data_IF_670241313138
#
_entry.id   IF_670241313138
#
_cell.length_a   1.000
_cell.length_b   1.000
_cell.length_c   1.000
_cell.angle_alpha   90.00
_cell.angle_beta   90.00
_cell.angle_gamma   90.00
#
_symmetry.space_group_name_H-M   'P 1'
#
loop_
_entity.id
_entity.type
_entity.pdbx_description
1 polymer ?
#
# COMPACT_ATOMS: atom_id res chain seq x y z
N UNK A 1 26.06 -66.19 70.25
CA UNK A 1 24.22 -65.76 70.70
C UNK A 1 24.12 -64.25 69.92
N UNK A 2 23.15 -64.99 68.93
CA UNK A 2 22.87 -63.67 67.50
C UNK A 2 21.77 -62.47 69.22
N UNK A 3 21.53 -61.09 68.36
CA UNK A 3 21.14 -61.05 67.34
C UNK A 3 21.36 -58.96 66.70
N UNK A 4 21.60 -58.78 65.21
CA UNK A 4 20.54 -58.84 64.65
C UNK A 4 19.38 -57.42 64.81
N UNK A 5 19.63 -56.39 64.24
CA UNK A 5 19.12 -55.88 62.99
C UNK A 5 19.49 -54.37 62.65
N UNK A 6 19.35 -53.73 61.71
CA UNK A 6 18.55 -53.09 60.48
C UNK A 6 18.94 -51.00 60.99
N UNK A 7 18.82 -50.34 60.47
CA UNK A 7 18.79 -50.45 58.66
C UNK A 7 18.80 -48.81 58.40
N UNK A 8 18.98 -48.57 57.13
CA UNK A 8 19.31 -47.24 56.41
C UNK A 8 18.54 -45.88 56.71
N UNK A 9 18.89 -44.52 56.15
CA UNK A 9 20.22 -44.65 54.95
C UNK A 9 20.21 -42.88 54.71
N UNK A 10 21.24 -42.09 54.47
CA UNK A 10 21.67 -40.86 53.52
C UNK A 10 21.04 -39.65 54.06
N UNK A 11 21.66 -39.16 54.35
CA UNK A 11 21.44 -37.90 53.84
C UNK A 11 22.89 -36.99 53.50
N UNK A 12 23.47 -36.90 52.91
CA UNK A 12 24.82 -35.65 52.33
C UNK A 12 24.39 -34.19 52.42
N UNK A 13 25.73 -33.32 53.33
CA UNK A 13 25.82 -32.36 53.65
C UNK A 13 26.22 -31.80 52.75
N UNK A 14 25.42 -30.47 52.18
CA UNK A 14 25.74 -29.98 50.80
C UNK A 14 26.64 -28.65 51.29
N UNK A 15 27.98 -28.43 51.19
CA UNK A 15 28.81 -27.16 51.91
C UNK A 15 28.41 -26.16 50.72
N UNK A 16 27.68 -24.81 50.96
CA UNK A 16 28.02 -23.84 50.61
C UNK A 16 29.04 -23.40 50.48
N UNK A 17 29.80 -22.80 48.99
CA UNK A 17 30.90 -21.70 48.90
C UNK A 17 30.78 -20.58 48.68
N UNK A 18 30.30 -19.29 48.89
CA UNK A 18 30.45 -17.77 48.01
C UNK A 18 31.55 -17.69 47.45
N UNK A 19 31.59 -17.85 46.17
CA UNK A 19 32.44 -16.91 45.57
C UNK A 19 31.85 -15.91 44.38
N UNK A 20 32.11 -14.49 45.58
CA UNK A 20 32.30 -13.60 44.42
C UNK A 20 32.56 -13.47 42.89
N UNK A 21 31.95 -13.08 42.26
CA UNK A 21 32.01 -13.49 40.87
C UNK A 21 31.78 -11.07 40.25
N UNK A 22 32.94 -10.65 40.46
CA UNK A 22 33.28 -9.33 39.94
C UNK A 22 33.69 -9.33 38.28
N UNK A 23 31.81 -8.94 38.28
CA UNK A 23 31.69 -8.52 36.40
C UNK A 23 32.56 -7.26 35.98
N UNK A 24 33.67 -7.90 35.79
CA UNK A 24 34.42 -6.83 34.94
C UNK A 24 33.59 -6.50 33.30
N UNK A 25 32.81 -5.36 33.50
CA UNK A 25 31.74 -5.06 32.48
C UNK A 25 32.48 -4.18 31.44
N UNK A 26 33.30 -4.77 30.53
CA UNK A 26 34.19 -4.43 29.50
C UNK A 26 33.22 -4.22 28.54
N UNK A 27 33.32 -2.88 28.24
CA UNK A 27 32.55 -2.15 27.41
C UNK A 27 32.44 -2.42 25.58
N UNK A 28 31.69 -3.63 25.61
CA UNK A 28 31.20 -3.56 24.11
C UNK A 28 31.19 -2.51 23.39
N UNK A 29 31.58 -2.31 22.53
CA UNK A 29 31.13 -0.66 21.63
C UNK A 29 30.04 -1.18 21.31
N UNK A 30 28.40 -0.34 21.67
CA UNK A 30 27.52 -0.23 21.01
C UNK A 30 27.79 0.43 19.74
N UNK A 31 27.01 -0.53 18.94
CA UNK A 31 26.64 -0.04 17.50
C UNK A 31 25.35 0.87 17.63
N UNK A 32 25.67 2.24 17.09
CA UNK A 32 23.97 2.79 17.58
C UNK A 32 23.64 2.24 15.93
N UNK A 33 22.43 1.63 16.32
CA UNK A 33 21.86 1.36 15.42
C UNK A 33 20.69 2.53 14.97
N UNK A 34 21.69 2.81 13.30
CA UNK A 34 21.14 4.38 12.64
C UNK A 34 19.62 3.81 12.57
N UNK A 35 18.79 4.29 13.40
CA UNK A 35 17.51 5.09 12.84
C UNK A 35 17.52 4.93 11.57
N UNK A 36 16.81 4.61 10.20
CA UNK A 36 16.81 5.01 8.74
C UNK A 36 15.84 5.05 8.75
N UNK A 37 15.13 6.38 8.30
CA UNK A 37 14.50 7.70 7.84
C UNK A 37 14.57 7.73 6.55
N UNK A 38 15.20 7.04 5.55
CA UNK A 38 15.05 7.35 4.15
C UNK A 38 14.41 6.36 2.98
N UNK A 39 14.28 6.86 2.26
CA UNK A 39 13.64 6.16 0.84
C UNK A 39 14.83 4.61 1.09
N UNK A 40 13.71 3.43 0.87
CA UNK A 40 14.79 2.29 1.32
C UNK A 40 14.49 1.55 -0.21
N UNK A 41 13.16 1.84 -0.86
CA UNK A 41 13.22 1.67 -2.24
C UNK A 41 14.18 1.22 -3.13
N UNK A 42 14.31 0.56 -3.62
CA UNK A 42 15.59 0.02 -4.65
C UNK A 42 16.78 -0.16 -4.19
N UNK A 43 16.65 -0.46 -2.54
CA UNK A 43 18.19 -0.85 -1.83
C UNK A 43 18.24 -2.28 -1.72
N UNK A 44 19.36 -2.87 -1.82
CA UNK A 44 19.58 -4.10 -1.14
C UNK A 44 20.52 -3.84 0.37
N UNK A 45 19.54 -4.16 1.12
CA UNK A 45 19.28 -4.43 3.01
C UNK A 45 20.01 -5.52 3.26
N UNK A 46 21.08 -5.20 4.36
CA UNK A 46 21.54 -6.20 5.57
C UNK A 46 20.85 -5.86 6.73
N UNK A 47 20.28 -6.99 7.39
CA UNK A 47 20.03 -7.06 8.14
C UNK A 47 20.72 -7.03 9.38
N UNK A 48 21.28 -6.14 10.09
CA UNK A 48 22.86 -5.83 11.70
C UNK A 48 22.62 -6.78 12.76
N UNK A 49 21.37 -6.54 12.82
CA UNK A 49 21.49 -7.40 14.27
C UNK A 49 20.69 -9.00 14.31
N UNK A 50 21.20 -9.44 13.32
CA UNK A 50 21.04 -10.81 12.80
C UNK A 50 22.58 -11.58 12.24
N UNK A 51 22.13 -12.67 11.35
CA UNK A 51 23.62 -13.26 10.88
C UNK A 51 23.61 -12.22 9.65
N UNK A 52 23.40 -11.00 9.03
CA UNK A 52 23.76 -10.30 7.58
C UNK A 52 22.61 -10.94 6.99
N UNK A 53 21.51 -11.02 7.12
CA UNK A 53 20.44 -10.90 5.78
C UNK A 53 20.40 -10.27 4.94
N UNK A 54 20.59 -10.59 3.88
CA UNK A 54 20.25 -9.44 2.62
C UNK A 54 19.27 -9.54 2.02
N UNK A 55 18.65 -8.38 1.92
CA UNK A 55 16.83 -8.06 1.32
C UNK A 55 17.46 -7.27 0.19
N UNK A 56 16.16 -7.15 -0.74
CA UNK A 56 16.28 -6.57 -2.14
C UNK A 56 14.99 -5.43 -1.86
N UNK A 57 14.84 -4.49 -1.80
CA UNK A 57 13.34 -3.67 -1.80
C UNK A 57 13.20 -3.88 -3.41
N UNK A 58 11.89 -4.56 -3.78
CA UNK A 58 11.73 -4.38 -5.57
C UNK A 58 10.99 -2.51 -5.81
N UNK A 59 11.25 -1.92 -6.50
CA UNK A 59 10.80 -0.78 -6.59
C UNK A 59 9.76 -0.97 -7.54
N UNK A 60 9.22 -2.44 -7.93
CA UNK A 60 7.61 -2.31 -8.78
C UNK A 60 6.72 -2.74 -7.58
N UNK A 61 7.15 -3.17 -6.14
CA UNK A 61 5.50 -3.72 -5.27
C UNK A 61 5.99 -3.08 -4.16
N UNK A 62 7.37 -2.42 -4.05
CA UNK A 62 7.80 -2.12 -2.27
C UNK A 62 8.08 -2.77 -1.81
N UNK A 63 8.15 -4.34 -1.99
CA UNK A 63 8.07 -5.70 -0.98
C UNK A 63 9.61 -6.09 -0.92
N UNK A 64 10.03 -6.17 0.16
CA UNK A 64 11.70 -6.93 0.73
C UNK A 64 11.38 -8.55 0.45
N UNK A 65 12.59 -8.83 -0.47
CA UNK A 65 12.69 -9.94 -1.11
C UNK A 65 14.11 -10.83 -0.25
N UNK A 66 13.32 -11.56 0.53
CA UNK A 66 14.50 -12.44 1.27
C UNK A 66 15.95 -13.03 -0.26
N UNK A 67 17.18 -12.64 -0.23
CA UNK A 67 18.14 -13.12 -1.03
C UNK A 67 18.51 -14.36 -0.98
N UNK A 68 18.51 -14.90 -0.03
CA UNK A 68 19.26 -16.03 1.03
C UNK A 68 20.59 -16.14 0.48
N UNK A 69 21.64 -17.08 -0.09
CA UNK A 69 22.82 -17.20 -0.07
C UNK A 69 22.92 -16.70 -1.90
N UNK A 70 23.99 -16.44 -2.15
CA UNK A 70 24.35 -15.84 -3.05
C UNK A 70 23.64 -16.47 -4.48
N UNK A 71 23.92 -17.89 -4.61
CA UNK A 71 22.77 -18.36 -5.84
C UNK A 71 21.49 -18.15 -5.70
N UNK A 72 20.46 -17.93 -4.34
CA UNK A 72 19.66 -17.66 -4.52
C UNK A 72 19.28 -15.92 -4.62
N UNK A 73 19.87 -15.43 -4.28
CA UNK A 73 20.22 -13.81 -4.57
C UNK A 73 19.88 -14.37 -6.23
N UNK A 74 21.10 -14.31 -6.79
CA UNK A 74 20.80 -14.18 -8.24
C UNK A 74 19.92 -14.92 -8.99
N UNK A 75 19.14 -16.05 -8.35
CA UNK A 75 17.87 -16.28 -9.14
C UNK A 75 16.50 -15.48 -8.87
N UNK A 76 16.61 -15.07 -7.34
CA UNK A 76 15.84 -14.09 -7.29
C UNK A 76 15.87 -12.58 -7.74
N UNK A 77 17.15 -12.11 -8.24
CA UNK A 77 17.38 -10.72 -8.64
C UNK A 77 17.02 -10.88 -10.50
N UNK A 78 17.27 -11.81 -10.61
CA UNK A 78 16.93 -12.60 -12.34
C UNK A 78 15.51 -12.73 -12.35
N UNK A 79 15.01 -13.40 -11.55
CA UNK A 79 13.44 -13.03 -11.96
C UNK A 79 13.04 -11.63 -11.75
N UNK A 80 13.40 -11.41 -10.88
CA UNK A 80 12.70 -9.66 -10.97
C UNK A 80 13.65 -8.17 -11.76
N UNK A 81 14.06 -9.03 -12.76
CA UNK A 81 14.87 -8.23 -13.75
C UNK A 81 14.07 -7.57 -14.87
N UNK A 82 13.98 -6.35 -15.20
CA UNK A 82 13.35 -5.48 -16.41
C UNK A 82 14.02 -6.05 -17.33
N UNK A 83 13.49 -6.91 -18.27
CA UNK A 83 14.17 -6.53 -19.91
C UNK A 83 14.40 -5.23 -20.32
N UNK A 84 16.05 -4.99 -21.02
CA UNK A 84 16.34 -3.99 -21.39
C UNK A 84 17.35 -4.00 -23.01
N UNK A 85 17.22 -3.42 -24.09
CA UNK A 85 18.21 -3.73 -25.32
C UNK A 85 20.00 -3.47 -24.68
N UNK A 86 20.59 -4.16 -24.98
CA UNK A 86 22.06 -4.12 -24.87
C UNK A 86 22.43 -2.74 -25.24
N UNK A 87 22.38 -1.61 -25.87
CA UNK A 87 22.84 -0.92 -26.36
C UNK A 87 22.90 0.35 -25.47
N UNK A 88 20.78 0.02 -24.91
CA UNK A 88 20.92 1.46 -23.65
C UNK A 88 21.48 0.80 -22.27
N UNK A 89 21.70 -0.28 -22.12
CA UNK A 89 21.99 -0.99 -20.70
C UNK A 89 23.74 -0.10 -20.82
N UNK A 90 23.93 -0.26 -21.75
CA UNK A 90 25.78 -0.80 -22.38
C UNK A 90 26.57 1.42 -22.10
N UNK A 91 25.64 1.82 -23.50
CA UNK A 91 25.73 3.12 -23.28
C UNK A 91 25.34 3.97 -22.42
N UNK A 92 24.72 3.79 -21.42
CA UNK A 92 24.09 4.42 -20.11
C UNK A 92 25.22 4.49 -19.41
N UNK A 93 25.95 5.58 -18.79
CA UNK A 93 26.15 5.91 -17.49
C UNK A 93 26.14 6.29 -16.33
N UNK A 94 25.32 7.39 -16.84
CA UNK A 94 23.94 7.37 -15.19
C UNK A 94 22.72 7.07 -15.39
N UNK A 95 21.72 6.42 -14.73
CA UNK A 95 20.60 5.94 -15.43
C UNK A 95 19.76 6.98 -14.94
N UNK A 96 18.06 7.25 -15.88
CA UNK A 96 17.55 7.99 -15.43
C UNK A 96 16.61 7.28 -13.97
N UNK A 97 16.33 8.36 -13.04
CA UNK A 97 15.82 8.02 -11.96
C UNK A 97 14.72 6.89 -11.90
N UNK A 98 13.98 6.94 -12.79
CA UNK A 98 12.96 5.72 -12.76
C UNK A 98 13.64 4.51 -12.89
N UNK A 99 14.67 4.47 -13.09
CA UNK A 99 15.32 3.02 -13.41
C UNK A 99 16.38 2.87 -11.99
N UNK A 100 16.49 3.95 -10.93
CA UNK A 100 16.98 3.74 -9.68
C UNK A 100 16.70 2.28 -8.99
N UNK A 101 17.19 1.74 -8.52
CA UNK A 101 17.22 0.61 -7.73
C UNK A 101 17.01 -0.90 -8.62
N UNK A 102 16.59 -0.36 -10.04
CA UNK A 102 16.48 -1.69 -10.74
C UNK A 102 17.23 -2.50 -11.14
N UNK A 103 16.59 -3.72 -11.22
CA UNK A 103 17.66 -4.94 -11.98
C UNK A 103 17.44 -4.63 -14.13
N UNK A 104 18.35 -4.63 -14.45
CA UNK A 104 18.09 -4.84 -15.74
C UNK A 104 18.72 -6.46 -16.26
N UNK A 105 18.12 -6.75 -17.18
CA UNK A 105 18.28 -8.08 -17.89
C UNK A 105 18.70 -8.03 -19.56
N UNK A 106 19.96 -7.83 -19.76
CA UNK A 106 20.05 -7.12 -21.17
C UNK A 106 19.40 -8.57 -22.02
N UNK A 107 18.40 -8.30 -22.58
CA UNK A 107 17.38 -9.38 -23.79
C UNK A 107 17.70 -9.98 -24.77
N UNK A 108 19.46 -9.27 -25.53
CA UNK A 108 19.72 -8.80 -26.83
C UNK A 108 20.89 -9.92 -26.94
N UNK A 109 21.70 -10.07 -25.49
CA UNK A 109 23.17 -10.83 -25.47
C UNK A 109 22.43 -12.42 -24.96
N UNK A 110 23.68 -12.54 -24.08
CA UNK A 110 23.90 -13.48 -23.17
C UNK A 110 23.21 -13.55 -21.90
N UNK A 111 21.82 -12.83 -21.91
CA UNK A 111 21.21 -12.63 -20.10
C UNK A 111 22.02 -12.12 -19.19
N UNK A 112 22.94 -10.83 -19.45
CA UNK A 112 24.06 -10.48 -18.43
C UNK A 112 22.99 -9.60 -17.75
N UNK A 113 23.14 -9.14 -16.53
CA UNK A 113 21.97 -8.70 -15.14
C UNK A 113 23.04 -7.45 -15.15
N UNK A 114 22.43 -6.69 -14.56
CA UNK A 114 22.85 -5.29 -14.06
C UNK A 114 21.88 -4.51 -13.15
N UNK A 115 22.75 -4.58 -11.80
CA UNK A 115 21.73 -3.46 -10.46
C UNK A 115 22.33 -2.05 -10.59
N UNK A 116 21.00 -1.49 -11.01
CA UNK A 116 21.03 0.56 -10.86
C UNK A 116 21.30 0.86 -9.95
N UNK A 117 22.29 1.11 -8.87
CA UNK A 117 22.19 1.23 -7.61
C UNK A 117 21.54 3.34 -7.22
N UNK A 118 20.77 2.59 -6.12
CA UNK A 118 19.99 4.02 -6.07
C UNK A 118 21.12 4.90 -5.50
N UNK A 119 22.60 4.65 -4.96
CA UNK A 119 23.00 5.51 -4.26
C UNK A 119 23.51 7.01 -5.63
N UNK A 120 24.14 6.09 -6.72
CA UNK A 120 24.63 6.91 -7.73
C UNK A 120 24.31 6.62 -9.71
N UNK A 121 23.15 5.76 -9.49
CA UNK A 121 22.61 5.46 -10.27
C UNK A 121 23.40 4.70 -11.68
N UNK A 122 24.26 4.05 -10.75
CA UNK A 122 25.25 3.64 -11.96
C UNK A 122 25.13 2.15 -12.09
N UNK A 123 25.41 1.48 -13.41
CA UNK A 123 24.85 -0.07 -13.13
C UNK A 123 25.96 -1.17 -12.86
N UNK A 124 25.67 -1.93 -11.82
CA UNK A 124 26.34 -2.85 -11.67
C UNK A 124 26.48 -4.18 -11.62
N UNK A 125 27.03 -4.62 -12.32
CA UNK A 125 26.99 -6.34 -13.00
C UNK A 125 26.67 -7.21 -11.91
N UNK A 126 25.72 -8.03 -12.35
CA UNK A 126 24.81 -8.69 -11.50
C UNK A 126 25.12 -10.21 -12.95
N UNK A 127 26.04 -10.80 -13.48
CA UNK A 127 26.01 -12.22 -14.18
C UNK A 127 26.26 -13.01 -13.76
N UNK A 128 26.85 -13.20 -12.41
CA UNK A 128 27.19 -14.38 -11.47
C UNK A 128 27.11 -14.54 -9.99
N UNK A 129 26.94 -15.38 -9.31
CA UNK A 129 26.05 -15.65 -7.98
C UNK A 129 27.25 -14.84 -6.88
N UNK A 130 29.00 -14.51 -7.80
CA UNK A 130 30.02 -13.74 -7.04
C UNK A 130 29.62 -12.47 -6.80
N UNK A 131 29.66 -12.10 -8.28
CA UNK A 131 28.79 -10.73 -8.37
C UNK A 131 27.98 -10.11 -7.77
N UNK A 132 26.67 -11.06 -7.88
CA UNK A 132 25.68 -10.79 -6.62
C UNK A 132 26.09 -10.21 -5.52
N UNK A 133 26.94 -11.77 -4.64
CA UNK A 133 27.23 -11.54 -3.18
C UNK A 133 28.36 -10.36 -3.49
N UNK A 134 29.27 -9.69 -4.28
CA UNK A 134 30.12 -8.60 -4.43
C UNK A 134 29.27 -7.54 -3.85
N UNK A 135 28.41 -7.35 -4.93
CA UNK A 135 26.87 -5.75 -5.05
C UNK A 135 26.49 -5.83 -2.94
N UNK A 136 26.25 -7.33 -2.55
CA UNK A 136 25.16 -6.98 -1.61
C UNK A 136 26.29 -6.62 -0.51
N UNK A 137 27.47 -6.75 -0.71
CA UNK A 137 28.39 -6.93 0.37
C UNK A 137 28.93 -5.36 0.51
N UNK A 138 29.25 -4.96 -0.76
CA UNK A 138 29.67 -3.14 -1.04
C UNK A 138 28.36 -2.41 -0.93
N UNK A 139 27.47 -2.34 -1.50
CA UNK A 139 25.86 -1.77 -1.65
C UNK A 139 25.13 -1.85 -0.99
N UNK A 140 25.34 -2.66 -0.13
CA UNK A 140 24.17 -3.40 1.05
C UNK A 140 24.18 -1.94 1.89
N UNK A 141 23.23 -2.01 2.64
CA UNK A 141 22.48 -0.92 3.74
C UNK A 141 22.07 -1.60 5.07
N UNK A 142 22.78 -1.21 6.04
CA UNK A 142 22.63 -1.86 7.03
C UNK A 142 21.08 -1.38 7.70
N UNK A 143 20.39 -2.42 8.11
CA UNK A 143 18.86 -2.05 8.72
C UNK A 143 18.97 -3.00 9.90
N UNK A 144 17.98 -2.11 10.78
CA UNK A 144 17.64 -2.78 12.11
C UNK A 144 16.30 -3.94 11.85
N UNK A 145 16.07 -4.61 12.90
CA UNK A 145 15.10 -5.89 13.10
C UNK A 145 13.76 -5.01 12.56
N UNK A 146 13.33 -3.95 13.39
CA UNK A 146 12.49 -3.36 13.44
C UNK A 146 11.84 -2.09 12.46
N UNK A 147 12.77 -1.82 11.66
CA UNK A 147 12.88 -0.86 10.25
C UNK A 147 12.14 -2.11 8.96
N UNK A 148 12.99 -3.00 8.95
CA UNK A 148 12.45 -4.26 7.93
C UNK A 148 11.21 -4.64 8.27
N UNK A 149 11.05 -5.08 9.66
CA UNK A 149 9.90 -5.38 9.90
C UNK A 149 8.14 -5.14 9.13
N UNK A 150 9.01 -3.43 9.26
CA UNK A 150 7.60 -2.77 8.32
C UNK A 150 7.72 -2.69 7.24
N UNK A 151 8.29 -3.49 6.12
CA UNK A 151 8.30 -3.30 4.90
C UNK A 151 7.72 -5.22 4.70
N UNK A 152 6.79 -5.01 3.64
CA UNK A 152 5.85 -6.15 3.31
C UNK A 152 6.81 -7.13 2.74
N UNK A 153 6.97 -8.57 2.52
CA UNK A 153 7.79 -9.66 2.92
C UNK A 153 7.17 -10.06 1.06
N UNK A 154 8.04 -9.93 -0.06
CA UNK A 154 7.69 -10.20 -1.29
C UNK A 154 8.15 -12.16 -1.07
N UNK A 155 7.68 -13.02 -1.87
CA UNK A 155 7.70 -14.36 -2.15
C UNK A 155 8.22 -14.87 -3.44
N UNK A 156 9.19 -14.99 -4.04
CA UNK A 156 9.50 -15.76 -5.36
C UNK A 156 9.17 -16.83 -5.30
N UNK A 157 7.97 -17.26 -6.83
CA UNK A 157 7.63 -18.18 -7.11
C UNK A 157 5.93 -18.67 -6.61
N UNK A 158 5.55 -17.55 -5.80
CA UNK A 158 3.88 -16.42 -6.16
C UNK A 158 3.70 -16.63 -7.99
N UNK A 159 2.75 -17.02 -8.69
CA UNK A 159 2.55 -17.23 -9.77
C UNK A 159 2.38 -15.61 -10.11
N UNK A 160 3.50 -15.30 -10.79
CA UNK A 160 3.39 -13.78 -11.26
C UNK A 160 2.71 -13.59 -12.43
N UNK A 161 2.15 -14.88 -12.93
CA UNK A 161 1.07 -15.04 -14.02
C UNK A 161 -0.08 -15.15 -14.06
N UNK A 162 -0.58 -14.84 -12.53
CA UNK A 162 -1.93 -15.01 -12.09
C UNK A 162 -2.32 -13.20 -11.64
N UNK A 163 -1.60 -12.41 -11.61
CA UNK A 163 -1.37 -11.06 -11.41
C UNK A 163 -0.76 -10.25 -12.10
N UNK A 164 -0.70 -10.69 -13.87
CA UNK A 164 -0.72 -9.24 -14.84
C UNK A 164 -1.45 -10.05 -16.10
N UNK A 165 -2.39 -9.04 -16.35
CA UNK A 165 -3.25 -8.65 -17.46
C UNK A 165 -3.10 -7.44 -16.56
N UNK A 166 -1.61 -6.69 -16.17
CA UNK A 166 -1.63 -5.40 -16.46
C UNK A 166 -1.57 -5.36 -17.71
N UNK A 167 -2.34 -3.53 -17.93
CA UNK A 167 -2.38 -3.34 -19.69
C UNK A 167 -1.02 -3.10 -20.03
N UNK A 168 -0.92 -3.48 -21.22
CA UNK A 168 0.68 -2.82 -21.27
C UNK A 168 1.10 -1.55 -20.87
N UNK A 169 2.16 -1.03 -20.75
CA UNK A 169 2.76 -0.25 -19.78
C UNK A 169 2.17 1.31 -19.76
N UNK A 170 1.26 1.59 -21.05
CA UNK A 170 0.73 2.78 -21.68
C UNK A 170 -0.78 2.63 -21.67
N UNK A 171 -1.58 1.40 -21.18
CA UNK A 171 -2.67 1.11 -21.50
C UNK A 171 -3.69 1.31 -20.06
N UNK A 172 -4.84 2.38 -20.51
CA UNK A 172 -5.36 3.35 -20.04
C UNK A 172 -6.30 2.03 -19.14
N UNK A 173 -6.43 2.23 -18.26
CA UNK A 173 -7.57 1.15 -17.12
C UNK A 173 -8.72 2.02 -17.01
N UNK A 174 -9.62 1.37 -17.25
CA UNK A 174 -11.13 2.14 -17.03
C UNK A 174 -11.78 1.07 -16.53
N UNK A 175 -12.74 0.92 -15.95
CA UNK A 175 -13.63 0.37 -15.39
C UNK A 175 -14.93 1.21 -16.21
N UNK A 176 -15.60 0.77 -16.84
CA UNK A 176 -16.90 1.31 -17.96
C UNK A 176 -17.87 0.33 -17.08
N UNK A 177 -19.21 1.46 -17.34
CA UNK A 177 -20.78 1.05 -16.90
C UNK A 177 -20.68 1.38 -15.49
N UNK A 178 -19.99 2.19 -14.83
CA UNK A 178 -19.94 2.66 -13.20
C UNK A 178 -20.66 4.02 -13.49
N UNK A 179 -22.59 3.76 -12.82
CA UNK A 179 -23.13 5.11 -12.93
C UNK A 179 -22.91 5.90 -11.96
N UNK A 180 -23.36 6.92 -12.67
CA UNK A 180 -22.92 8.27 -12.07
C UNK A 180 -24.09 9.35 -11.19
N UNK A 181 -23.72 9.39 -9.97
CA UNK A 181 -24.99 10.71 -9.42
C UNK A 181 -24.26 11.83 -8.53
N UNK A 182 -24.99 12.92 -8.78
CA UNK A 182 -24.39 13.92 -7.40
C UNK A 182 -24.86 13.72 -6.61
N UNK A 183 -24.19 14.22 -5.09
CA UNK A 183 -24.43 13.91 -3.97
C UNK A 183 -25.77 14.56 -3.87
N UNK A 184 -26.38 15.83 -4.39
CA UNK A 184 -27.47 16.44 -4.65
C UNK A 184 -28.16 16.36 -6.01
N UNK A 185 -28.91 15.50 -6.29
CA UNK A 185 -28.67 14.96 -7.72
C UNK A 185 -30.03 16.06 -8.14
N UNK A 186 -30.73 16.79 -7.48
CA UNK A 186 -31.42 17.73 -8.05
C UNK A 186 -31.13 19.65 -7.44
N UNK A 187 -29.82 19.11 -6.89
CA UNK A 187 -28.88 20.65 -6.64
C UNK A 187 -30.01 21.35 -5.42
N UNK A 188 -30.27 20.58 -4.69
CA UNK A 188 -30.86 20.96 -3.28
C UNK A 188 -30.00 20.79 -2.10
N UNK A 189 -29.24 21.88 -1.81
CA UNK A 189 -27.88 21.69 -0.91
C UNK A 189 -28.32 22.05 0.67
N UNK A 190 -29.85 22.54 0.40
CA UNK A 190 -30.08 23.26 2.05
C UNK A 190 -30.95 21.72 2.49
N UNK A 191 -30.82 20.32 2.18
CA UNK A 191 -31.05 19.26 2.47
C UNK A 191 -29.88 18.48 3.29
N UNK A 192 -29.41 18.52 4.02
CA UNK A 192 -28.29 17.90 5.36
C UNK A 192 -27.98 16.84 4.59
N UNK A 193 -28.62 15.74 4.30
CA UNK A 193 -28.60 14.24 4.22
C UNK A 193 -28.33 14.70 2.57
N UNK A 194 -28.53 15.34 1.37
CA UNK A 194 -27.85 15.95 0.03
C UNK A 194 -26.22 16.52 0.02
N UNK A 195 -26.33 17.34 1.20
CA UNK A 195 -24.77 18.76 1.44
C UNK A 195 -23.86 17.33 1.95
N UNK A 196 -24.20 16.20 3.03
CA UNK A 196 -22.96 15.49 3.48
C UNK A 196 -22.95 13.95 2.96
N UNK A 197 -24.06 13.68 1.76
CA UNK A 197 -23.81 12.63 0.90
C UNK A 197 -23.07 11.59 0.27
N UNK A 198 -21.60 12.38 0.39
CA UNK A 198 -20.93 12.19 -0.54
C UNK A 198 -20.01 10.98 -0.31
N UNK A 199 -20.08 10.06 1.14
CA UNK A 199 -19.98 8.50 0.99
C UNK A 199 -21.39 8.03 0.97
N UNK A 200 -22.77 7.90 0.52
CA UNK A 200 -23.66 7.64 0.00
C UNK A 200 -23.60 7.43 -1.40
N UNK A 201 -23.33 8.54 -1.68
CA UNK A 201 -23.64 8.64 -3.47
C UNK A 201 -22.20 7.79 -3.74
N UNK A 202 -20.98 7.86 -3.01
CA UNK A 202 -20.28 7.23 -3.52
C UNK A 202 -19.67 5.29 -3.95
N UNK A 203 -20.65 5.02 -2.68
CA UNK A 203 -21.13 3.48 -2.27
C UNK A 203 -22.51 3.46 -3.37
N UNK A 204 -23.51 4.14 -3.33
CA UNK A 204 -24.32 3.97 -4.08
C UNK A 204 -23.54 3.79 -5.98
N UNK A 205 -23.19 4.59 -6.24
CA UNK A 205 -22.69 4.31 -7.73
C UNK A 205 -21.55 2.95 -7.81
N UNK A 206 -21.05 2.50 -6.71
CA UNK A 206 -20.68 1.41 -6.38
C UNK A 206 -21.16 0.25 -6.46
N UNK A 207 -21.99 0.02 -5.48
CA UNK A 207 -22.93 -0.60 -5.26
C UNK A 207 -24.05 -0.98 -6.90
N UNK A 208 -24.65 -0.02 -7.49
CA UNK A 208 -25.32 0.01 -8.83
C UNK A 208 -24.47 -0.77 -9.46
N UNK A 209 -22.90 -0.20 -10.18
CA UNK A 209 -22.17 -1.05 -10.94
C UNK A 209 -21.97 -2.51 -10.38
N UNK A 210 -21.85 -2.71 -9.22
CA UNK A 210 -22.16 -4.16 -8.64
C UNK A 210 -22.83 -4.70 -9.02
N UNK A 211 -24.55 -4.56 -9.34
CA UNK A 211 -25.66 -4.48 -9.66
C UNK A 211 -25.95 -4.60 -11.17
N UNK A 212 -25.27 -4.19 -11.62
CA UNK A 212 -25.23 -3.62 -13.28
C UNK A 212 -26.31 -2.72 -12.98
N UNK A 213 -26.55 -1.97 -12.88
CA UNK A 213 -28.02 -1.20 -12.87
C UNK A 213 -27.47 -0.15 -13.32
N UNK A 214 -28.00 1.15 -13.85
CA UNK A 214 -28.45 2.62 -14.17
C UNK A 214 -29.27 3.16 -12.87
N UNK A 215 -28.80 4.74 -12.59
CA UNK A 215 -29.15 5.50 -11.92
C UNK A 215 -29.88 6.65 -12.31
N UNK A 216 -31.19 6.73 -12.23
CA UNK A 216 -32.14 7.54 -12.63
C UNK A 216 -31.55 9.31 -11.20
N UNK A 217 -32.06 10.41 -11.36
CA UNK A 217 -32.15 11.11 -10.71
C UNK A 217 -32.93 11.03 -9.25
N UNK A 218 -33.98 10.53 -9.84
CA UNK A 218 -35.53 10.21 -8.67
C UNK A 218 -35.00 9.33 -7.88
N UNK A 219 -34.57 7.93 -8.41
CA UNK A 219 -33.82 7.40 -7.87
C UNK A 219 -32.43 7.25 -7.24
N UNK A 220 -31.76 7.87 -7.43
CA UNK A 220 -30.28 8.45 -6.63
C UNK A 220 -30.89 9.40 -5.47
N UNK A 221 -31.94 10.22 -5.52
CA UNK A 221 -32.41 11.50 -4.91
C UNK A 221 -33.07 10.29 -3.32
N UNK A 222 -33.54 9.00 -3.84
CA UNK A 222 -34.53 8.38 -3.11
C UNK A 222 -33.43 7.66 -2.12
N UNK A 223 -32.47 7.01 -2.92
CA UNK A 223 -31.51 5.72 -1.73
C UNK A 223 -30.16 6.77 -1.56
N UNK A 224 -29.92 7.90 -1.79
CA UNK A 224 -29.03 8.79 -0.99
C UNK A 224 -29.48 9.31 0.28
N UNK A 225 -30.52 9.53 0.44
CA UNK A 225 -31.64 10.17 1.35
C UNK A 225 -31.90 8.89 1.96
N UNK A 226 -32.61 7.71 1.33
CA UNK A 226 -32.73 6.38 2.26
C UNK A 226 -31.43 6.24 2.83
N UNK A 227 -30.54 5.97 2.33
CA UNK A 227 -29.13 5.59 3.04
C UNK A 227 -29.19 6.19 4.13
N UNK A 228 -28.86 7.47 4.31
CA UNK A 228 -28.28 8.81 5.24
C UNK A 228 -29.93 8.25 6.25
N UNK A 229 -31.08 8.47 6.16
CA UNK A 229 -32.18 8.37 7.28
C UNK A 229 -32.09 7.11 8.10
N UNK A 230 -31.19 5.61 7.45
CA UNK A 230 -30.93 4.80 7.81
C UNK A 230 -30.06 4.53 8.65
N UNK A 231 -28.44 5.20 8.57
CA UNK A 231 -27.85 5.36 9.15
C UNK A 231 -27.71 6.31 10.50
N UNK A 232 -28.44 7.15 10.45
CA UNK A 232 -28.70 8.43 11.24
C UNK A 232 -29.94 7.69 12.21
N UNK A 233 -30.75 6.81 11.95
CA UNK A 233 -31.56 6.23 12.74
C UNK A 233 -30.98 4.70 13.53
N UNK A 234 -29.94 3.84 13.24
CA UNK A 234 -29.27 2.80 13.18
C UNK A 234 -27.94 3.29 14.54
N UNK A 235 -27.14 3.85 13.81
CA UNK A 235 -25.74 4.51 14.25
C UNK A 235 -25.80 6.01 15.04
N UNK A 236 -26.91 6.28 14.30
CA UNK A 236 -26.99 8.08 15.44
C UNK A 236 -26.10 8.95 14.49
N UNK A 237 -25.83 8.74 13.44
CA UNK A 237 -24.85 9.63 12.59
C UNK A 237 -24.76 8.87 11.43
N UNK A 238 -25.07 10.00 10.56
CA UNK A 238 -24.91 10.10 8.82
C UNK A 238 -24.25 11.30 8.20
N UNK A 239 -23.58 11.99 8.28
CA UNK A 239 -22.92 12.81 7.71
C UNK A 239 -20.93 12.57 8.25
N UNK A 240 -19.91 12.52 7.29
CA UNK A 240 -18.85 12.20 7.14
C UNK A 240 -18.23 11.18 7.94
N UNK A 241 -18.68 10.10 7.05
CA UNK A 241 -18.67 8.44 8.24
C UNK A 241 -17.58 8.33 7.09
N UNK A 242 -16.07 7.72 8.70
CA UNK A 242 -14.91 7.16 8.10
C UNK A 242 -14.82 6.34 6.81
N UNK A 243 -13.91 5.70 6.59
CA UNK A 243 -13.53 4.90 5.50
C UNK A 243 -14.13 3.92 5.88
N UNK A 244 -13.38 3.13 7.32
CA UNK A 244 -13.88 2.18 7.91
C UNK A 244 -15.76 1.62 8.51
N UNK A 245 -16.33 3.10 8.92
CA UNK A 245 -17.67 3.40 9.14
C UNK A 245 -18.59 2.91 7.59
N UNK A 246 -17.94 3.62 6.67
CA UNK A 246 -17.90 3.57 5.40
C UNK A 246 -18.21 1.84 4.63
N UNK A 247 -17.22 1.62 4.66
CA UNK A 247 -17.01 0.16 4.79
C UNK A 247 -18.51 -1.17 5.74
N UNK A 248 -18.24 -0.97 7.07
CA UNK A 248 -19.22 -1.23 8.27
C UNK A 248 -20.66 -0.98 7.61
N UNK A 249 -21.24 0.24 7.82
CA UNK A 249 -22.10 0.88 8.05
C UNK A 249 -23.01 0.84 6.82
N UNK A 250 -22.71 1.20 5.89
CA UNK A 250 -22.82 1.32 4.11
C UNK A 250 -22.79 0.00 3.36
N UNK A 251 -21.39 -0.85 3.02
CA UNK A 251 -21.28 -1.31 2.52
C UNK A 251 -22.06 -3.07 3.00
N UNK A 252 -21.67 -3.09 4.24
CA UNK A 252 -21.61 -4.71 5.07
C UNK A 252 -22.89 -4.82 5.63
N UNK A 253 -23.87 -3.60 6.21
CA UNK A 253 -24.91 -3.59 6.88
C UNK A 253 -26.34 -2.97 5.70
N UNK A 254 -25.91 -1.71 5.44
CA UNK A 254 -26.97 -1.61 5.02
C UNK A 254 -27.41 -2.36 3.81
N UNK A 255 -25.72 -2.85 2.49
CA UNK A 255 -26.45 -3.46 1.46
C UNK A 255 -25.89 -4.86 1.48
N UNK A 256 -25.62 -5.08 2.62
CA UNK A 256 -25.25 -6.46 2.54
C UNK A 256 -24.42 -7.16 1.65
N UNK A 257 -23.08 -6.37 1.54
CA UNK A 257 -21.90 -6.73 0.82
C UNK A 257 -20.73 -7.02 1.10
N UNK A 258 -20.32 -8.26 0.64
CA UNK A 258 -18.75 -8.60 1.81
C UNK A 258 -17.58 -8.52 0.61
N UNK A 259 -18.02 -8.42 -0.65
CA UNK A 259 -17.05 -8.53 -1.24
C UNK A 259 -16.21 -6.78 -1.70
N UNK A 260 -15.97 -6.20 -0.03
CA UNK A 260 -15.42 -5.04 -0.08
C UNK A 260 -14.70 -5.35 0.99
N UNK A 261 -13.22 -4.16 0.69
CA UNK A 261 -12.33 -4.68 1.77
C UNK A 261 -11.94 -2.77 2.04
N UNK A 262 -11.46 -2.48 3.43
CA UNK A 262 -10.25 -1.18 3.69
C UNK A 262 -8.96 -1.44 3.47
N UNK A 263 -8.57 -0.86 2.91
CA UNK A 263 -6.84 -0.76 2.75
C UNK A 263 -6.83 0.78 3.33
N UNK A 264 -5.31 0.36 4.67
CA UNK A 264 -4.88 1.47 5.08
C UNK A 264 -3.47 2.00 4.36
N UNK A 265 -3.58 3.25 4.83
CA UNK A 265 -1.85 3.57 4.19
C UNK A 265 -1.87 3.64 2.89
N UNK A 266 -2.29 3.52 1.70
CA UNK A 266 -1.83 3.29 0.59
C UNK A 266 -1.28 4.23 -0.53
N UNK A 267 -0.82 3.33 -0.73
CA UNK A 267 0.53 4.02 -1.57
C UNK A 267 -0.68 4.34 -3.51
N UNK A 268 -0.05 5.44 -4.57
CA UNK A 268 -0.52 5.25 -5.63
C UNK A 268 -0.66 3.84 -6.25
N UNK A 269 0.56 3.04 -6.28
CA UNK A 269 0.32 2.18 -6.93
C UNK A 269 -0.38 1.13 -6.34
N UNK A 270 -1.06 1.20 -5.76
CA UNK A 270 -1.88 0.69 -4.23
C UNK A 270 -3.06 0.79 -5.28
N UNK A 271 -3.18 2.00 -5.33
CA UNK A 271 -4.42 1.91 -5.95
C UNK A 271 -4.45 1.81 -7.55
N UNK A 272 -3.92 2.11 -7.93
CA UNK A 272 -3.61 1.50 -9.49
C UNK A 272 -3.86 0.25 -9.85
N UNK A 273 -2.80 -0.44 -8.79
CA UNK A 273 -3.14 -1.99 -8.68
C UNK A 273 -4.23 -2.59 -9.13
N UNK A 274 -5.54 -1.79 -7.57
CA UNK A 274 -6.90 -2.33 -7.47
C UNK A 274 -7.59 -2.33 -8.54
N UNK A 275 -7.18 -1.37 -9.45
CA UNK A 275 -7.90 -0.55 -10.33
C UNK A 275 -7.42 -0.95 -11.85
N UNK A 276 -6.37 -2.13 -12.17
CA UNK A 276 -6.19 -3.09 -12.93
C UNK A 276 -6.64 -4.31 -12.27
N UNK A 277 -7.31 -4.87 -11.21
CA UNK A 277 -7.88 -5.71 -11.21
C UNK A 277 -9.49 -5.70 -11.50
N UNK A 278 -9.98 -4.61 -11.87
CA UNK A 278 -11.38 -4.11 -12.37
C UNK A 278 -12.12 -4.17 -11.15
N UNK A 279 -11.63 -3.59 -10.03
CA UNK A 279 -12.09 -3.34 -8.47
C UNK A 279 -11.84 -1.58 -8.71
N UNK A 280 -13.16 -1.29 -8.16
CA UNK A 280 -13.65 0.20 -8.08
C UNK A 280 -12.91 0.58 -6.46
N UNK A 281 -12.32 1.87 -6.23
CA UNK A 281 -11.99 2.35 -5.12
C UNK A 281 -12.27 3.48 -4.94
N UNK A 282 -13.00 3.59 -3.40
CA UNK A 282 -13.50 4.67 -3.09
C UNK A 282 -12.58 5.60 -2.12
N UNK A 283 -12.25 6.73 -2.19
CA UNK A 283 -11.27 7.45 -1.77
C UNK A 283 -12.17 8.80 -0.74
N UNK A 284 -11.62 8.61 0.70
CA UNK A 284 -12.21 9.88 1.48
C UNK A 284 -10.59 10.76 0.89
N UNK A 285 -11.04 12.07 1.33
CA UNK A 285 -10.31 13.02 0.76
C UNK A 285 -10.42 14.49 1.14
N UNK A 286 -9.69 15.62 0.86
CA UNK A 286 -9.84 16.48 1.20
C UNK A 286 -10.32 17.31 -0.15
N UNK A 287 -11.46 17.87 -0.24
CA UNK A 287 -12.20 18.20 -1.53
C UNK A 287 -11.51 19.35 -2.24
N UNK A 288 -10.79 20.39 -1.07
CA UNK A 288 -10.48 21.59 -1.44
C UNK A 288 -8.77 21.70 -1.89
N UNK A 289 -8.23 20.28 -1.73
CA UNK A 289 -6.57 20.32 -2.49
C UNK A 289 -7.04 19.28 -3.82
N UNK A 290 -7.96 18.98 -4.65
CA UNK A 290 -8.08 18.34 -5.82
C UNK A 290 -8.40 19.64 -6.76
N UNK A 291 -8.83 21.20 -6.16
CA UNK A 291 -8.59 22.32 -6.83
C UNK A 291 -9.78 22.16 -8.14
N UNK A 292 -11.05 21.33 -7.83
CA UNK A 292 -11.56 21.33 -8.86
C UNK A 292 -12.72 22.36 -8.97
N UNK A 293 -12.16 23.51 -10.75
CA UNK A 293 -12.85 24.28 -10.49
C UNK A 293 -14.59 24.40 -10.90
N UNK A 294 -15.13 23.46 -10.71
CA UNK A 294 -16.72 22.90 -10.75
C UNK A 294 -17.36 22.69 -9.35
N UNK A 295 -16.12 22.94 -8.50
CA UNK A 295 -17.01 23.16 -6.72
C UNK A 295 -17.11 24.53 -6.36
N UNK A 296 -18.37 24.84 -5.61
CA UNK A 296 -17.91 25.76 -5.33
C UNK A 296 -17.58 26.16 -3.95
N UNK A 297 -16.51 27.45 -4.50
CA UNK A 297 -15.59 27.96 -3.31
C UNK A 297 -15.99 28.25 -2.09
N UNK A 298 -15.26 27.22 -1.01
CA UNK A 298 -14.08 26.57 -1.10
C UNK A 298 -13.99 25.14 -1.54
N UNK A 299 -14.79 24.55 -1.81
CA UNK A 299 -14.95 23.39 -1.88
C UNK A 299 -15.07 22.59 -0.74
N UNK A 300 -15.51 21.09 -0.70
CA UNK A 300 -15.55 20.29 0.37
C UNK A 300 -14.76 19.89 1.31
N UNK A 301 -14.92 20.22 2.59
CA UNK A 301 -13.28 19.65 3.27
C UNK A 301 -13.38 18.29 3.81
N UNK A 302 -14.48 17.96 3.27
CA UNK A 302 -14.48 16.36 3.97
C UNK A 302 -15.50 15.88 2.41
N UNK A 303 -14.99 14.69 1.70
CA UNK A 303 -15.16 14.44 0.41
C UNK A 303 -15.11 12.84 0.33
N UNK A 304 -15.85 12.44 -0.38
CA UNK A 304 -15.50 10.86 -0.81
C UNK A 304 -16.08 11.00 -1.88
N UNK A 305 -14.68 10.16 -3.11
CA UNK A 305 -15.69 10.07 -4.76
C UNK A 305 -15.06 8.23 -5.22
N UNK A 306 -15.34 8.03 -6.07
CA UNK A 306 -15.06 7.04 -6.93
C UNK A 306 -13.64 6.92 -8.30
N UNK A 307 -12.94 6.58 -7.58
CA UNK A 307 -11.69 6.64 -9.36
C UNK A 307 -12.11 5.04 -9.34
N UNK A 308 -12.24 4.91 -11.02
CA UNK A 308 -12.85 3.98 -11.72
C UNK A 308 -11.93 3.95 -12.72
N UNK A 309 -10.53 4.43 -12.89
CA UNK A 309 -9.48 4.43 -13.66
C UNK A 309 -8.90 5.09 -13.58
N UNK A 310 -7.46 5.09 -14.45
CA UNK A 310 -5.95 5.58 -14.56
C UNK A 310 -5.81 5.69 -15.84
N UNK A 311 -5.06 6.64 -16.18
CA UNK A 311 -4.42 6.73 -17.80
C UNK A 311 -2.93 7.28 -17.34
N UNK A 312 -2.09 5.81 -18.08
CA UNK A 312 -0.78 6.35 -17.47
C UNK A 312 0.01 7.12 -18.51
N UNK A 313 -0.59 7.55 -19.65
CA UNK A 313 -0.18 8.19 -21.13
C UNK A 313 -0.18 9.93 -20.39
N UNK A 314 -1.09 10.27 -19.55
CA UNK A 314 -1.37 11.80 -19.41
C UNK A 314 -0.92 12.00 -17.08
N UNK A 315 -1.13 10.49 -16.48
CA UNK A 315 -0.89 10.27 -15.28
C UNK A 315 -1.78 10.99 -14.67
N UNK A 316 -3.43 10.40 -15.02
CA UNK A 316 -4.22 11.24 -14.34
C UNK A 316 -5.03 10.22 -13.85
N UNK A 317 -5.85 9.95 -12.71
CA UNK A 317 -7.05 8.95 -12.32
C UNK A 317 -8.35 10.00 -12.75
N UNK A 318 -9.02 8.75 -13.14
CA UNK A 318 -10.42 8.92 -13.65
C UNK A 318 -11.57 8.58 -12.57
N UNK A 319 -12.62 10.09 -12.54
CA UNK A 319 -13.41 9.46 -11.11
C UNK A 319 -14.64 9.28 -11.42
N UNK A 320 -15.32 9.33 -10.89
CA UNK A 320 -16.77 9.88 -10.55
C UNK A 320 -17.27 10.30 -9.33
N UNK A 321 -17.17 11.91 -9.28
CA UNK A 321 -17.21 12.91 -8.23
C UNK A 321 -18.58 13.47 -7.97
N UNK A 322 -19.43 12.91 -6.93
CA UNK A 322 -20.39 13.28 -6.46
C UNK A 322 -20.73 14.56 -6.35
N UNK A 323 -19.84 15.76 -5.49
CA UNK A 323 -19.38 16.99 -5.30
C UNK A 323 -19.88 17.76 -6.15
N UNK A 324 -20.25 17.45 -7.94
CA UNK A 324 -20.30 18.34 -8.91
C UNK A 324 -21.03 17.50 -10.08
N UNK A 325 -21.91 18.29 -10.57
CA UNK A 325 -22.72 17.68 -11.34
C UNK A 325 -21.56 17.22 -12.85
N UNK A 326 -20.71 18.12 -13.25
CA UNK A 326 -19.36 18.03 -14.38
C UNK A 326 -18.57 15.98 -13.40
N UNK A 327 -18.63 15.73 -12.25
CA UNK A 327 -18.16 15.24 -11.87
C UNK A 327 -17.95 13.29 -12.28
N UNK A 328 -18.64 13.16 -13.62
CA UNK A 328 -18.68 11.90 -14.08
C UNK A 328 -17.30 12.11 -15.32
N UNK A 329 -16.31 11.16 -14.77
CA UNK A 329 -15.52 10.60 -15.45
C UNK A 329 -14.43 11.41 -15.66
N UNK A 330 -14.22 12.74 -14.42
CA UNK A 330 -13.76 13.72 -14.16
C UNK A 330 -12.04 13.29 -14.26
N UNK A 331 -11.44 13.92 -14.76
CA UNK A 331 -10.24 13.57 -14.47
C UNK A 331 -9.41 14.52 -13.14
N UNK A 332 -8.23 13.87 -12.49
CA UNK A 332 -7.77 14.63 -11.74
C UNK A 332 -5.60 13.90 -12.01
N UNK A 333 -5.16 14.88 -11.90
CA UNK A 333 -3.57 14.58 -11.92
C UNK A 333 -3.48 13.72 -10.23
N UNK A 334 -2.64 12.63 -10.65
CA UNK A 334 -2.39 11.62 -10.07
C UNK A 334 -1.54 12.22 -8.64
N UNK A 335 -0.84 12.89 -8.75
CA UNK A 335 -0.20 13.36 -7.48
C UNK A 335 -1.24 14.29 -6.91
N UNK A 336 -1.97 15.45 -7.07
CA UNK A 336 -3.22 16.18 -7.05
C UNK A 336 -4.21 15.16 -5.99
N UNK A 337 -4.34 14.30 -6.37
CA UNK A 337 -5.78 13.49 -6.17
C UNK A 337 -5.16 12.62 -5.14
N UNK A 338 -3.89 12.24 -5.31
CA UNK A 338 -2.95 11.22 -3.89
C UNK A 338 -3.00 11.90 -2.77
N UNK A 339 -2.42 13.03 -3.16
CA UNK A 339 -2.41 14.17 -1.71
C UNK A 339 -3.50 14.74 -1.34
N UNK A 340 -4.16 15.01 -2.01
CA UNK A 340 -5.50 15.08 -1.57
C UNK A 340 -6.44 13.90 -0.46
N UNK A 341 -6.14 12.79 -1.16
CA UNK A 341 -6.60 11.78 0.19
C UNK A 341 -6.65 11.67 1.84
N UNK A 342 -6.99 11.73 2.54
CA UNK A 342 -7.40 11.87 3.80
C UNK A 342 -8.26 11.51 4.22
N UNK A 343 -8.40 9.77 5.37
CA UNK A 343 -9.62 9.65 5.82
C UNK A 343 -9.70 10.77 7.11
N UNK A 344 -11.26 10.46 7.74
CA UNK A 344 -11.71 11.37 8.40
C UNK A 344 -12.47 10.68 9.20
N UNK A 345 -12.47 11.22 11.05
CA UNK A 345 -13.30 10.80 11.81
C UNK A 345 -14.73 10.89 11.80
N UNK A 346 -15.60 9.75 12.04
CA UNK A 346 -17.00 9.49 11.79
C UNK A 346 -18.11 10.89 12.56
N UNK A 347 -18.49 11.80 11.77
CA UNK A 347 -19.17 12.65 13.02
C UNK A 347 -18.92 13.81 12.21
N UNK A 348 -19.74 14.83 12.11
CA UNK A 348 -20.02 16.19 11.80
C UNK A 348 -18.67 17.10 12.10
N UNK A 349 -18.01 17.29 10.95
CA UNK A 349 -16.60 18.03 10.60
C UNK A 349 -15.63 17.90 12.30
N UNK A 350 -15.33 16.82 12.14
CA UNK A 350 -14.73 15.75 13.38
C UNK A 350 -13.56 16.31 13.36
N UNK A 351 -12.26 16.83 14.32
CA UNK A 351 -10.90 17.00 14.25
C UNK A 351 -9.82 15.85 13.63
N UNK A 352 -9.42 16.38 12.40
CA UNK A 352 -8.30 15.44 11.95
C UNK A 352 -7.10 15.13 13.01
N UNK A 353 -7.07 14.39 13.45
CA UNK A 353 -5.37 13.87 14.87
C UNK A 353 -4.25 13.72 13.56
N UNK A 354 -4.78 13.06 12.44
CA UNK A 354 -3.37 12.23 11.40
C UNK A 354 -4.16 12.19 9.77
N UNK A 355 -3.00 12.03 9.43
CA UNK A 355 -3.79 11.85 7.89
C UNK A 355 -3.38 10.49 7.18
N UNK A 356 -4.17 9.85 7.39
CA UNK A 356 -4.13 7.87 6.86
C UNK A 356 -4.78 8.09 5.34
N UNK A 357 -4.14 7.60 4.68
CA UNK A 357 -4.19 7.31 3.56
C UNK A 357 -5.19 5.80 3.26
N UNK A 358 -6.51 6.10 3.77
CA UNK A 358 -7.07 4.74 3.32
C UNK A 358 -8.00 4.86 2.72
N UNK A 359 -8.09 3.48 1.80
CA UNK A 359 -9.44 3.84 0.78
C UNK A 359 -10.91 2.45 1.08
N UNK A 360 -11.84 2.66 0.07
CA UNK A 360 -12.29 1.50 0.53
C UNK A 360 -12.28 0.45 -0.90
N UNK A 361 -11.85 -0.62 -1.03
CA UNK A 361 -11.84 -1.40 -2.52
C UNK A 361 -13.47 -2.10 -2.88
N UNK A 362 -13.97 -1.88 -3.84
CA UNK A 362 -14.93 -2.47 -4.02
C UNK A 362 -14.67 -3.51 -5.48
N UNK A 363 -14.62 -5.14 -5.10
CA UNK A 363 -14.78 -5.87 -6.14
C UNK A 363 -16.02 -6.27 -6.73
N UNK A 364 -16.23 -6.47 -7.68
CA UNK A 364 -17.21 -7.82 -8.70
C UNK A 364 -17.35 -9.26 -8.28
#
# INVERSE_FOLDING_TARGET
MKPLTRTKLKYKAIILVFSLVAIISLGLPTVKGVTYSGETTGYILLQVESKGEAWYIYPANNKAYYLGRPYDAFKIMKELALGAKHNFIIDTNVFPERLSGTILLDVEKNGEAYYIYPGDRKKYYLGRPEDAFKIMRELGRGITNSDLARIPVGITGEPMAKSMTLPKANEKILINDVPFTTQAPFGDWSDSRQQNGCEESSALMAMKWVQEKSLSKEESLKEITGISDWLKKKYGESRDTSAQDTLDWIFKDYFQYDQVVLKKDVTINDIVEELSKGHLVLAPMNGQIVHNPNYRPPGPGQHMMVIRGFDPTTEEFITNDPGTRNGESYYYDKTILYNAIRDYPTGYHETIKEIEKNIIVVSK
#
